data_IF_176571008011
#
_entry.id   IF_176571008011
#
_cell.length_a   1.000
_cell.length_b   1.000
_cell.length_c   1.000
_cell.angle_alpha   90.00
_cell.angle_beta   90.00
_cell.angle_gamma   90.00
#
_symmetry.space_group_name_H-M   'P 1'
#
loop_
_entity.id
_entity.type
_entity.pdbx_description
1 polymer ?
#
# COMPACT_ATOMS: atom_id res chain seq x y z
N UNK A 1 -30.22 -1.64 33.45
CA UNK A 1 -29.29 -2.84 33.19
C UNK A 1 -28.28 -2.30 31.67
N UNK A 2 -27.88 -1.73 31.89
CA UNK A 2 -26.59 -1.66 30.57
C UNK A 2 -26.05 -2.77 29.84
N UNK A 3 -26.57 -2.79 28.35
CA UNK A 3 -26.23 -3.98 27.66
C UNK A 3 -24.60 -4.15 27.75
N UNK A 4 -23.72 -4.94 28.46
CA UNK A 4 -22.55 -5.52 28.48
C UNK A 4 -21.61 -5.19 26.94
N UNK A 5 -21.12 -4.67 26.72
CA UNK A 5 -20.21 -4.60 26.00
C UNK A 5 -20.22 -5.54 25.00
N UNK A 6 -20.34 -6.79 23.57
CA UNK A 6 -20.21 -7.22 22.62
C UNK A 6 -17.97 -7.50 23.42
N UNK A 7 -17.87 -9.28 23.92
CA UNK A 7 -16.60 -9.55 24.07
C UNK A 7 -16.02 -9.44 22.46
N UNK A 8 -14.70 -8.72 22.33
CA UNK A 8 -13.83 -8.57 21.17
C UNK A 8 -13.67 -10.30 20.88
N UNK A 9 -14.38 -11.47 20.49
CA UNK A 9 -14.02 -12.63 20.00
C UNK A 9 -12.39 -11.69 18.99
N UNK A 10 -11.49 -12.49 19.23
CA UNK A 10 -10.41 -12.37 18.18
C UNK A 10 -10.88 -12.63 17.04
N UNK A 11 -10.33 -12.35 15.75
CA UNK A 11 -10.13 -13.39 14.65
C UNK A 11 -9.24 -14.21 14.22
N UNK A 12 -9.63 -15.22 14.06
CA UNK A 12 -8.35 -16.13 13.69
C UNK A 12 -7.63 -15.58 12.58
N UNK A 13 -6.34 -15.70 12.57
CA UNK A 13 -4.86 -15.46 11.57
C UNK A 13 -5.78 -15.75 9.83
N UNK A 14 -5.84 -16.44 9.94
CA UNK A 14 -6.75 -17.27 8.46
C UNK A 14 -7.83 -16.30 8.18
N UNK A 15 -8.36 -15.96 9.10
CA UNK A 15 -10.16 -14.59 8.95
C UNK A 15 -9.40 -13.12 8.26
N UNK A 16 -8.54 -12.89 9.60
CA UNK A 16 -7.96 -11.34 9.57
C UNK A 16 -7.17 -11.76 8.31
N UNK A 17 -6.38 -12.68 7.52
CA UNK A 17 -5.62 -12.46 6.11
C UNK A 17 -6.49 -12.80 5.03
N UNK A 18 -7.81 -13.16 4.87
CA UNK A 18 -8.91 -12.83 4.02
C UNK A 18 -9.52 -11.43 4.06
N UNK A 19 -9.71 -11.16 5.52
CA UNK A 19 -10.39 -9.65 5.35
C UNK A 19 -9.89 -8.84 5.16
N UNK A 20 -8.30 -8.93 5.34
CA UNK A 20 -7.16 -7.92 4.98
C UNK A 20 -7.32 -8.08 3.00
N UNK A 21 -7.15 -9.17 2.26
CA UNK A 21 -7.87 -8.88 0.81
C UNK A 21 -8.73 -8.28 0.14
N UNK A 22 -9.93 -9.12 0.72
CA UNK A 22 -11.20 -8.49 0.67
C UNK A 22 -10.61 -6.55 0.99
N UNK A 23 -10.47 -6.12 1.75
CA UNK A 23 -10.13 -4.87 1.98
C UNK A 23 -9.01 -4.13 0.80
N UNK A 24 -8.29 -4.71 0.68
CA UNK A 24 -7.01 -4.57 -0.08
C UNK A 24 -7.79 -4.66 -2.14
N UNK A 25 -8.56 -5.53 -2.27
CA UNK A 25 -9.07 -5.83 -3.45
C UNK A 25 -10.16 -4.76 -3.77
N UNK A 26 -10.94 -4.24 -2.61
CA UNK A 26 -11.90 -3.36 -2.69
C UNK A 26 -11.18 -2.19 -2.63
N UNK A 27 -9.91 -1.40 -2.72
CA UNK A 27 -8.98 -0.44 -2.56
C UNK A 27 -8.65 0.12 -3.82
N UNK A 28 -8.02 -1.56 -4.63
CA UNK A 28 -8.04 -1.59 -6.32
C UNK A 28 -8.82 -1.51 -6.80
N UNK A 29 -9.84 -2.06 -6.54
CA UNK A 29 -11.09 -2.20 -7.59
C UNK A 29 -11.69 -1.65 -7.57
N UNK A 30 -12.38 -0.84 -6.18
CA UNK A 30 -13.52 0.14 -6.02
C UNK A 30 -14.73 -1.18 -5.90
N UNK A 31 -14.65 -2.41 -6.23
CA UNK A 31 -15.61 -3.32 -5.38
C UNK A 31 -14.64 -4.37 -4.71
N UNK A 32 -16.20 -5.45 -4.35
CA UNK A 32 -15.72 -6.38 -3.28
C UNK A 32 -15.59 -7.53 -3.82
N UNK A 33 -14.47 -8.30 -3.99
CA UNK A 33 -13.90 -9.92 -4.51
C UNK A 33 -15.47 -11.09 -4.23
N UNK A 34 -15.22 -11.75 -5.21
CA UNK A 34 -16.40 -12.50 -5.02
C UNK A 34 -15.25 -13.81 -4.41
N UNK A 35 -16.38 -14.63 -4.07
CA UNK A 35 -16.32 -16.11 -3.41
C UNK A 35 -15.23 -16.61 -3.91
N UNK A 36 -15.10 -16.69 -4.94
CA UNK A 36 -14.35 -17.63 -6.30
C UNK A 36 -13.10 -16.77 -6.13
N UNK A 37 -12.62 -15.73 -6.63
CA UNK A 37 -11.77 -14.68 -6.65
C UNK A 37 -10.99 -14.71 -5.12
N UNK A 38 -11.85 -15.04 -3.78
CA UNK A 38 -10.51 -15.49 -2.46
C UNK A 38 -10.60 -16.67 -3.25
N UNK A 39 -11.27 -17.17 -2.91
CA UNK A 39 -10.97 -19.04 -3.27
C UNK A 39 -9.65 -19.25 -4.26
N UNK A 40 -9.41 -18.74 -4.96
CA UNK A 40 -8.56 -18.87 -6.13
C UNK A 40 -7.02 -18.52 -6.21
N UNK A 41 -7.16 -16.86 -5.33
CA UNK A 41 -6.15 -15.57 -4.55
C UNK A 41 -5.31 -16.96 -3.19
N UNK A 42 -6.28 -17.90 -2.55
CA UNK A 42 -5.39 -18.84 -1.20
C UNK A 42 -5.59 -20.10 -0.97
N UNK A 43 -5.44 -20.37 -2.61
CA UNK A 43 -5.63 -21.85 -2.59
C UNK A 43 -6.52 -22.92 -1.61
N UNK A 44 -8.27 -22.39 -1.58
CA UNK A 44 -8.97 -23.13 -0.80
C UNK A 44 -10.19 -23.22 -1.31
N UNK A 45 -11.14 -24.03 -1.39
CA UNK A 45 -12.43 -24.35 -1.79
C UNK A 45 -13.23 -22.97 -1.50
N UNK A 46 -14.05 -22.98 -2.72
CA UNK A 46 -15.09 -21.89 -2.58
C UNK A 46 -16.15 -22.13 -1.12
N UNK A 47 -16.54 -23.12 -0.72
CA UNK A 47 -17.43 -23.70 0.74
C UNK A 47 -16.48 -23.17 1.71
N UNK A 48 -15.09 -23.20 1.91
CA UNK A 48 -14.44 -22.83 3.63
C UNK A 48 -14.27 -21.28 3.04
N UNK A 49 -14.24 -20.57 1.75
CA UNK A 49 -14.44 -19.06 2.43
C UNK A 49 -15.71 -18.45 2.66
N UNK A 50 -16.89 -19.50 2.33
CA UNK A 50 -18.00 -19.01 2.32
C UNK A 50 -18.16 -19.17 4.18
N UNK A 51 -18.04 -20.62 5.03
CA UNK A 51 -17.37 -20.53 6.55
C UNK A 51 -16.92 -19.68 6.82
N UNK A 52 -15.73 -18.79 6.23
CA UNK A 52 -14.85 -17.76 7.01
C UNK A 52 -15.58 -16.70 6.62
N UNK A 53 -16.15 -16.25 5.61
CA UNK A 53 -16.79 -14.74 5.62
C UNK A 53 -18.42 -15.08 6.74
N UNK A 54 -18.94 -16.20 6.84
CA UNK A 54 -20.00 -16.18 8.15
C UNK A 54 -19.45 -16.00 9.03
N UNK A 55 -18.13 -16.43 9.57
CA UNK A 55 -17.52 -16.19 11.03
C UNK A 55 -17.38 -14.56 10.91
N UNK A 56 -16.89 -13.81 9.92
CA UNK A 56 -16.67 -12.59 9.87
C UNK A 56 -17.82 -11.74 9.74
N UNK A 57 -18.99 -12.19 9.27
CA UNK A 57 -20.26 -11.70 9.41
C UNK A 57 -21.00 -11.53 11.08
N UNK A 58 -20.42 -13.21 11.75
CA UNK A 58 -21.24 -13.16 12.99
C UNK A 58 -20.05 -12.64 13.70
N UNK A 59 -18.60 -12.07 14.11
CA UNK A 59 -18.15 -10.94 14.42
C UNK A 59 -18.33 -9.67 14.61
N UNK A 60 -18.58 -9.24 13.32
CA UNK A 60 -19.37 -7.71 12.82
C UNK A 60 -18.41 -7.14 12.03
N UNK A 61 -17.71 -7.83 11.38
CA UNK A 61 -16.99 -7.26 10.32
C UNK A 61 -17.15 -7.23 9.18
N UNK A 62 -18.29 -7.89 8.86
CA UNK A 62 -18.64 -8.06 7.52
C UNK A 62 -20.52 -7.78 7.48
N UNK A 63 -20.98 -7.10 6.88
CA UNK A 63 -22.67 -7.56 6.80
C UNK A 63 -23.12 -7.92 5.37
N UNK A 64 -24.38 -9.07 6.13
CA UNK A 64 -24.51 -9.29 4.63
C UNK A 64 -25.21 -8.35 3.68
N UNK A 65 -25.47 -8.50 2.48
CA UNK A 65 -26.31 -7.83 1.52
C UNK A 65 -27.15 -8.80 0.34
N UNK A 66 -28.22 -9.07 1.12
CA UNK A 66 -29.41 -9.77 0.35
C UNK A 66 -29.47 -9.57 -1.19
N UNK A 67 -29.52 -8.65 -1.80
CA UNK A 67 -29.42 -7.57 -3.20
C UNK A 67 -28.51 -8.48 -4.09
N UNK A 68 -27.25 -8.73 -3.62
CA UNK A 68 -26.57 -8.98 -4.61
C UNK A 68 -25.28 -10.60 -4.68
N UNK A 69 -25.95 -11.62 -5.81
CA UNK A 69 -25.56 -12.98 -5.63
C UNK A 69 -24.46 -13.26 -5.50
N UNK A 70 -23.40 -12.33 -6.04
CA UNK A 70 -21.84 -12.62 -6.07
C UNK A 70 -21.34 -12.52 -5.45
N UNK A 71 -21.71 -11.27 -4.10
CA UNK A 71 -21.12 -10.25 -3.26
C UNK A 71 -21.95 -9.58 -2.65
N UNK A 72 -22.36 -10.74 -1.41
CA UNK A 72 -23.74 -10.74 -0.66
C UNK A 72 -22.77 -10.18 0.87
N UNK A 73 -21.93 -9.49 0.95
CA UNK A 73 -21.48 -8.77 1.96
C UNK A 73 -21.14 -7.55 2.04
N UNK A 74 -20.77 -6.51 2.64
CA UNK A 74 -20.43 -5.02 2.79
C UNK A 74 -19.22 -4.85 4.27
N UNK A 75 -18.11 -4.24 3.82
CA UNK A 75 -17.49 -3.95 5.15
C UNK A 75 -17.71 -3.25 5.92
N UNK A 76 -17.83 -3.66 7.11
CA UNK A 76 -18.38 -2.46 8.58
C UNK A 76 -17.33 -2.12 9.25
N UNK A 77 -16.47 -3.27 9.57
CA UNK A 77 -14.89 -2.19 10.09
C UNK A 77 -13.63 -3.13 9.54
N UNK A 78 -12.82 -2.27 9.70
CA UNK A 78 -11.14 -2.97 9.23
C UNK A 78 -11.10 -3.85 10.36
N UNK A 79 -10.11 -4.07 9.67
CA UNK A 79 -9.09 -5.36 10.96
C UNK A 79 -7.81 -4.83 11.07
N UNK A 80 -7.90 -4.07 12.59
CA UNK A 80 -6.10 -3.81 12.85
C UNK A 80 -5.44 -5.14 12.51
N UNK A 81 -4.84 -4.70 11.68
CA UNK A 81 -3.50 -5.65 11.05
C UNK A 81 -2.76 -6.52 12.41
N UNK A 82 -2.74 -7.68 12.04
CA UNK A 82 -1.44 -8.62 13.12
C UNK A 82 -0.32 -7.70 12.88
N UNK A 83 0.19 -7.11 13.61
CA UNK A 83 1.28 -6.92 13.25
C UNK A 83 2.64 -8.46 13.01
N UNK A 84 2.22 -9.13 13.57
CA UNK A 84 3.22 -10.07 12.82
C UNK A 84 3.00 -10.52 11.47
N UNK A 85 2.12 -10.38 10.79
CA UNK A 85 1.83 -10.89 9.48
C UNK A 85 2.54 -9.67 8.26
N UNK A 86 3.30 -10.39 7.94
CA UNK A 86 4.10 -9.65 6.73
C UNK A 86 4.02 -10.18 5.38
N UNK A 87 4.12 -9.07 4.66
CA UNK A 87 3.72 -8.97 3.27
C UNK A 87 5.24 -8.76 2.94
N UNK A 88 5.23 -9.35 1.20
CA UNK A 88 6.68 -9.22 1.01
C UNK A 88 6.43 -8.06 -0.56
N UNK A 89 7.26 -7.16 -0.20
CA UNK A 89 7.34 -5.74 -1.35
C UNK A 89 8.31 -5.65 -1.84
N UNK A 90 8.20 -5.66 -3.50
CA UNK A 90 9.22 -5.63 -4.34
C UNK A 90 10.27 -4.70 -4.04
N UNK A 91 11.29 -4.73 -4.09
CA UNK A 91 12.62 -3.60 -3.09
C UNK A 91 13.29 -3.06 -4.81
N UNK A 92 12.98 -1.87 -5.62
CA UNK A 92 13.41 -1.33 -6.36
C UNK A 92 14.65 -0.31 -6.21
N UNK A 93 15.72 -0.61 -6.89
CA UNK A 93 17.01 0.39 -7.23
C UNK A 93 16.61 1.75 -7.98
N UNK A 94 15.44 1.77 -8.43
CA UNK A 94 14.88 3.10 -8.93
C UNK A 94 13.83 3.08 -9.38
N UNK A 95 12.66 4.31 -9.37
CA UNK A 95 11.42 4.35 -9.50
C UNK A 95 11.14 4.33 -11.23
N UNK A 96 10.59 3.18 -11.27
CA UNK A 96 10.27 2.72 -12.89
C UNK A 96 9.40 3.68 -13.75
N UNK A 97 9.83 3.90 -14.63
CA UNK A 97 9.52 4.46 -15.82
C UNK A 97 7.14 4.27 -15.82
N UNK A 98 7.05 4.11 -15.20
CA UNK A 98 5.48 3.84 -15.51
C UNK A 98 4.90 3.67 -13.81
N UNK A 99 3.70 3.77 -13.96
CA UNK A 99 2.92 3.12 -12.65
C UNK A 99 3.35 1.53 -12.74
N UNK A 100 2.96 0.65 -11.79
CA UNK A 100 3.02 -0.62 -11.81
C UNK A 100 1.76 -0.88 -11.81
N UNK A 101 0.87 -0.82 -13.35
CA UNK A 101 -0.25 -1.37 -12.96
C UNK A 101 -0.91 -2.92 -12.62
N UNK A 102 0.05 -3.76 -12.27
CA UNK A 102 -0.36 -4.94 -11.58
C UNK A 102 0.28 -5.51 -10.82
N UNK A 103 -0.39 -5.69 -9.67
CA UNK A 103 -0.28 -6.32 -8.30
C UNK A 103 1.34 -7.37 -8.56
N UNK A 104 1.91 -6.71 -8.07
CA UNK A 104 4.01 -7.43 -8.32
C UNK A 104 3.82 -8.53 -7.59
N UNK A 105 2.74 -9.65 -8.04
CA UNK A 105 2.65 -10.36 -7.50
C UNK A 105 3.53 -12.02 -7.80
N UNK A 106 4.51 -11.22 -9.50
CA UNK A 106 5.43 -12.47 -10.11
C UNK A 106 7.07 -11.87 -9.99
N UNK A 107 7.12 -11.10 -9.01
CA UNK A 107 8.21 -10.12 -8.92
C UNK A 107 9.55 -11.14 -8.58
N UNK A 108 10.41 -11.70 -9.50
CA UNK A 108 11.71 -12.25 -9.39
C UNK A 108 12.72 -11.29 -8.67
N UNK A 109 13.13 -10.17 -8.40
CA UNK A 109 14.05 -9.59 -7.64
C UNK A 109 13.80 -9.70 -6.16
N UNK A 110 14.55 -8.76 -5.52
CA UNK A 110 14.70 -8.67 -4.21
C UNK A 110 13.30 -8.04 -3.35
N UNK A 111 13.11 -8.87 -2.46
CA UNK A 111 11.68 -7.95 -1.78
C UNK A 111 12.23 -7.76 -0.05
N UNK A 112 11.65 -6.90 0.36
CA UNK A 112 11.77 -6.64 1.64
C UNK A 112 10.27 -7.07 2.41
N UNK A 113 10.43 -7.34 3.46
CA UNK A 113 8.70 -7.72 4.21
C UNK A 113 8.56 -6.87 5.35
N UNK A 114 7.52 -6.11 4.85
CA UNK A 114 6.55 -5.29 5.85
C UNK A 114 5.60 -5.65 6.33
N UNK A 115 5.21 -4.59 7.24
CA UNK A 115 4.11 -5.37 8.00
C UNK A 115 2.79 -4.98 6.99
N UNK A 116 2.26 -6.46 6.71
CA UNK A 116 1.08 -5.78 5.76
C UNK A 116 0.51 -4.60 6.26
N UNK A 117 -0.06 -4.24 7.27
CA UNK A 117 -0.59 -2.63 7.54
C UNK A 117 -0.39 -1.68 6.57
N UNK A 118 1.11 -2.05 6.19
CA UNK A 118 1.42 -1.03 5.35
C UNK A 118 0.75 -1.21 3.54
N UNK A 119 0.98 -2.38 3.51
CA UNK A 119 0.26 -2.62 1.94
C UNK A 119 -1.29 -2.32 1.87
N UNK A 120 -1.95 -2.01 2.85
CA UNK A 120 -3.39 -1.76 3.13
C UNK A 120 -4.30 -1.10 1.49
N UNK A 121 -5.07 -1.60 0.92
CA UNK A 121 -5.79 -1.83 0.06
C UNK A 121 -4.76 -0.99 -1.51
N UNK A 122 -3.71 -1.15 -1.65
CA UNK A 122 -2.76 -0.41 -2.63
C UNK A 122 -1.21 -1.02 -2.92
N UNK A 123 -1.63 -0.27 -4.20
CA UNK A 123 -0.09 -1.61 -5.37
C UNK A 123 0.96 -0.47 -4.39
N UNK A 124 2.04 -1.18 -3.33
CA UNK A 124 3.22 -0.50 -2.65
C UNK A 124 4.34 -1.44 -3.21
N UNK A 125 5.30 -0.72 -3.57
CA UNK A 125 6.74 -0.88 -4.08
C UNK A 125 7.57 -0.28 -2.35
N UNK A 126 9.17 -1.08 -1.81
CA UNK A 126 9.82 -0.40 -1.25
C UNK A 126 10.99 0.10 -2.46
N UNK A 127 11.73 1.48 -2.29
CA UNK A 127 12.62 2.02 -2.92
C UNK A 127 13.84 2.39 -1.92
N UNK A 128 15.08 1.60 -2.84
CA UNK A 128 15.99 2.17 -1.75
C UNK A 128 17.03 3.39 -2.48
N UNK A 129 16.90 4.50 -1.07
CA UNK A 129 17.45 6.23 -1.77
C UNK A 129 18.97 5.74 -1.90
N UNK A 130 19.43 6.40 -2.92
CA UNK A 130 20.94 6.79 -3.39
C UNK A 130 20.86 8.56 -3.23
N UNK A 131 21.98 8.56 -2.78
CA UNK A 131 22.02 10.13 -2.34
C UNK A 131 21.14 10.94 -0.89
N UNK A 132 22.02 12.20 -0.75
CA UNK A 132 21.19 12.87 0.32
C UNK A 132 20.61 14.40 0.31
N UNK A 133 19.33 14.14 -1.01
CA UNK A 133 18.33 15.32 -1.07
C UNK A 133 17.53 15.53 -0.24
N UNK A 134 17.34 14.04 0.58
CA UNK A 134 15.83 14.30 1.74
C UNK A 134 16.81 14.51 3.10
N UNK A 135 18.23 14.55 3.07
CA UNK A 135 19.00 14.23 4.44
C UNK A 135 18.12 14.88 5.60
N UNK A 136 17.27 16.46 5.47
CA UNK A 136 16.84 17.20 6.35
C UNK A 136 15.72 16.27 7.22
N UNK A 137 15.03 15.46 6.34
CA UNK A 137 13.99 14.47 6.80
C UNK A 137 14.33 13.41 7.36
N UNK A 138 16.05 12.95 7.98
CA UNK A 138 16.50 12.07 7.94
C UNK A 138 16.80 10.66 7.22
N UNK A 139 16.17 11.43 6.01
CA UNK A 139 17.10 9.89 5.13
C UNK A 139 18.59 9.99 4.49
N UNK A 140 18.74 8.57 4.63
CA UNK A 140 20.63 8.33 4.28
C UNK A 140 20.41 7.64 3.15
N UNK A 141 21.50 7.56 1.78
CA UNK A 141 21.81 6.73 1.05
C UNK A 141 21.84 5.08 1.81
N UNK A 142 21.18 4.73 1.20
CA UNK A 142 20.32 3.43 1.52
C UNK A 142 19.55 2.95 2.01
N UNK A 143 18.98 3.42 2.54
CA UNK A 143 17.38 3.72 3.31
C UNK A 143 16.69 3.20 2.35
N UNK A 144 15.66 2.59 2.94
CA UNK A 144 14.38 2.30 2.56
C UNK A 144 13.06 2.85 2.71
N UNK A 145 12.24 3.23 1.59
CA UNK A 145 11.23 4.02 1.78
C UNK A 145 10.00 3.12 1.54
N UNK A 146 9.29 2.97 2.02
CA UNK A 146 7.75 1.98 1.19
C UNK A 146 6.92 3.30 0.50
N UNK A 147 6.85 3.15 -0.69
CA UNK A 147 6.05 3.64 -1.87
C UNK A 147 4.33 3.19 -2.33
N UNK A 148 3.94 3.96 -2.21
CA UNK A 148 2.16 3.59 -2.46
C UNK A 148 2.00 3.97 -3.95
N UNK A 149 2.05 3.32 -4.77
CA UNK A 149 1.50 3.59 -5.88
C UNK A 149 0.32 3.85 -6.52
N UNK A 150 0.63 5.85 -6.83
CA UNK A 150 -0.26 6.86 -7.35
C UNK A 150 -0.27 7.51 -7.71
N UNK A 151 -1.08 8.31 -9.03
CA UNK A 151 -1.04 9.28 -9.25
C UNK A 151 -0.87 10.90 -9.08
N UNK A 152 -1.64 10.58 -7.97
CA UNK A 152 -1.88 12.20 -7.51
C UNK A 152 -1.23 11.88 -5.81
N UNK A 153 -0.99 13.44 -5.40
CA UNK A 153 -0.26 13.43 -4.02
C UNK A 153 -1.14 15.11 -3.89
N UNK A 154 -0.94 15.55 -2.34
CA UNK A 154 -1.19 16.54 -1.94
C UNK A 154 0.02 17.15 -1.80
N UNK A 155 -0.04 18.61 -1.53
CA UNK A 155 1.08 19.70 -1.21
C UNK A 155 1.77 18.99 0.06
N UNK A 156 3.22 19.34 -0.01
CA UNK A 156 3.79 18.73 0.81
C UNK A 156 3.91 17.41 1.20
N UNK A 157 3.01 16.45 0.11
CA UNK A 157 3.42 15.18 0.35
C UNK A 157 4.63 14.45 -0.40
N UNK A 158 5.89 13.70 0.31
CA UNK A 158 7.22 13.31 -0.39
C UNK A 158 6.86 11.90 -1.53
N UNK A 159 7.11 12.49 -2.86
CA UNK A 159 6.40 11.74 -3.23
C UNK A 159 7.88 11.20 -4.37
N UNK A 160 7.32 9.76 -5.03
CA UNK A 160 7.99 9.31 -5.99
C UNK A 160 7.74 9.86 -7.49
N UNK A 161 8.75 10.57 -8.06
CA UNK A 161 8.49 11.27 -8.89
C UNK A 161 8.98 11.07 -10.45
N UNK A 162 8.69 11.14 -11.81
CA UNK A 162 9.56 11.15 -13.12
C UNK A 162 9.56 12.59 -14.01
N UNK A 163 10.54 13.42 -13.55
CA UNK A 163 10.38 14.86 -14.61
C UNK A 163 11.57 14.04 -16.03
N UNK A 164 11.49 14.60 -16.39
CA UNK A 164 12.18 14.62 -17.89
C UNK A 164 13.55 13.77 -18.08
N UNK A 165 12.84 12.22 -18.30
CA UNK A 165 13.84 11.05 -18.19
C UNK A 165 14.30 10.80 -17.13
N UNK A 166 14.47 11.18 -16.03
CA UNK A 166 14.95 11.11 -14.55
C UNK A 166 13.87 10.70 -13.45
N UNK A 167 14.37 9.64 -12.27
CA UNK A 167 13.15 9.45 -11.68
C UNK A 167 13.70 10.14 -10.23
N UNK A 168 13.19 10.60 -9.32
CA UNK A 168 13.49 11.38 -8.09
C UNK A 168 12.77 11.34 -6.78
N UNK A 169 12.83 11.32 -5.76
CA UNK A 169 12.20 11.32 -4.48
C UNK A 169 12.47 12.99 -4.19
N UNK A 170 11.08 13.46 -3.91
CA UNK A 170 11.34 15.06 -3.13
C UNK A 170 9.67 15.30 -2.42
N UNK A 171 9.73 16.54 -1.82
CA UNK A 171 8.31 17.40 -1.73
C UNK A 171 7.78 17.88 -2.99
N UNK A 172 6.43 17.27 -3.16
CA UNK A 172 5.42 18.17 -3.64
C UNK A 172 5.26 19.34 -3.23
N UNK A 173 5.31 20.43 -4.39
CA UNK A 173 4.62 21.71 -3.66
C UNK A 173 4.03 22.17 -5.00
N UNK A 174 3.00 22.32 -4.47
CA UNK A 174 1.80 22.81 -5.28
C UNK A 174 0.93 24.08 -5.03
N UNK A 175 1.33 24.76 -5.41
CA UNK A 175 0.19 26.03 -5.95
C UNK A 175 -0.41 26.54 -7.02
N UNK A 176 -1.55 27.36 -7.10
CA UNK A 176 -2.69 27.53 -8.55
C UNK A 176 -1.69 28.00 -8.97
N UNK A 177 -0.32 28.80 -9.17
CA UNK A 177 1.10 29.46 -10.13
C UNK A 177 1.79 28.10 -10.41
N UNK A 178 2.05 27.34 -9.77
CA UNK A 178 3.40 26.88 -10.37
C UNK A 178 3.07 25.08 -9.42
N UNK A 179 4.41 24.21 -9.96
CA UNK A 179 4.51 22.67 -9.50
C UNK A 179 5.57 22.78 -9.12
N UNK A 180 6.40 22.76 -8.53
CA UNK A 180 7.70 22.29 -7.96
C UNK A 180 7.83 20.56 -7.36
N UNK A 181 9.21 20.20 -7.51
CA UNK A 181 9.96 19.41 -6.71
C UNK A 181 10.86 19.89 -5.68
N UNK A 182 10.37 20.23 -4.02
CA UNK A 182 11.64 20.75 -3.26
C UNK A 182 12.48 19.30 -2.86
N UNK A 183 14.08 19.15 -3.02
CA UNK A 183 14.56 18.64 -1.87
C UNK A 183 14.54 19.06 -0.36
N UNK A 184 14.71 18.19 0.49
CA UNK A 184 14.97 18.21 2.17
C UNK A 184 16.59 18.13 2.28
N UNK A 185 16.97 19.24 1.83
CA UNK A 185 18.41 19.57 1.61
C UNK A 185 19.22 20.85 1.02
N UNK A 186 19.14 22.23 1.49
CA UNK A 186 19.48 23.18 1.36
C UNK A 186 20.66 23.10 0.09
N UNK A 187 21.24 22.15 -0.36
CA UNK A 187 22.65 21.89 -1.04
C UNK A 187 21.74 21.94 -2.67
N UNK A 188 20.39 20.99 -2.36
CA UNK A 188 20.01 20.91 -4.04
C UNK A 188 18.70 21.97 -4.69
N UNK A 189 18.73 22.66 -5.18
CA UNK A 189 17.58 23.72 -6.01
C UNK A 189 16.61 23.00 -6.40
N UNK A 190 15.19 23.54 -6.22
CA UNK A 190 14.05 22.89 -6.29
C UNK A 190 13.96 22.75 -7.69
N UNK A 191 13.22 21.22 -8.22
CA UNK A 191 12.95 21.47 -9.48
C UNK A 191 11.53 22.27 -10.20
N UNK A 192 11.33 23.48 -10.40
CA UNK A 192 10.58 24.15 -11.22
C UNK A 192 9.69 23.10 -12.70
N UNK A 193 8.52 22.14 -12.10
CA UNK A 193 7.88 21.90 -13.34
C UNK A 193 7.46 22.89 -14.48
N UNK A 194 7.85 22.70 -15.65
CA UNK A 194 7.21 23.97 -16.99
C UNK A 194 6.66 23.04 -17.76
N UNK A 195 5.44 24.34 -18.24
CA UNK A 195 4.83 23.49 -19.49
C UNK A 195 6.31 23.08 -21.20
N UNK A 196 5.15 22.11 -20.95
CA UNK A 196 6.07 20.84 -21.91
C UNK A 196 6.85 20.08 -21.16
N UNK A 197 7.40 20.06 -19.62
CA UNK A 197 8.26 18.69 -18.94
C UNK A 197 7.23 17.72 -19.15
N UNK A 198 8.03 16.67 -19.66
CA UNK A 198 7.49 15.19 -19.17
C UNK A 198 7.88 15.03 -17.22
N UNK A 199 6.44 15.23 -16.72
CA UNK A 199 6.35 14.77 -15.69
C UNK A 199 5.32 14.28 -15.15
N UNK A 200 5.21 12.93 -14.21
CA UNK A 200 4.41 11.97 -12.84
C UNK A 200 4.58 12.12 -11.89
N UNK A 201 3.89 11.50 -11.13
CA UNK A 201 3.95 11.13 -10.11
C UNK A 201 3.53 9.67 -10.25
N UNK A 202 4.56 9.29 -9.72
CA UNK A 202 4.70 7.18 -9.77
C UNK A 202 4.24 6.79 -8.37
N UNK A 203 4.59 8.00 -7.15
CA UNK A 203 3.36 7.11 -6.28
C UNK A 203 3.56 8.25 -4.98
N UNK A 204 3.53 7.70 -3.56
CA UNK A 204 3.68 8.63 -2.58
C UNK A 204 4.60 7.81 -1.77
N UNK A 205 5.35 8.48 -1.13
CA UNK A 205 5.66 7.51 0.49
C UNK A 205 4.64 7.78 1.36
N UNK A 206 4.75 6.38 1.77
CA UNK A 206 3.78 6.66 3.32
C UNK A 206 4.54 5.83 4.60
N UNK A 207 5.75 5.33 4.32
CA UNK A 207 6.52 5.35 5.41
C UNK A 207 7.79 5.02 4.95
N UNK A 208 9.04 5.35 6.04
CA UNK A 208 10.22 5.16 5.87
C UNK A 208 10.38 4.09 6.75
N UNK A 209 11.26 3.26 6.36
CA UNK A 209 11.83 1.74 7.06
C UNK A 209 13.20 2.29 7.65
N UNK A 210 13.64 1.93 8.75
CA UNK A 210 15.30 1.89 9.05
C UNK A 210 15.87 0.92 8.64
N UNK A 211 16.70 0.65 8.15
CA UNK A 211 17.69 -0.61 7.69
C UNK A 211 17.42 -1.70 8.99
N UNK A 212 17.24 -1.38 10.17
CA UNK A 212 17.29 -2.20 11.40
C UNK A 212 15.83 -2.94 11.38
N UNK A 213 14.41 -2.04 10.45
CA UNK A 213 13.14 -2.74 10.67
C UNK A 213 13.30 -3.70 9.40
N UNK A 214 14.25 -4.03 8.53
CA UNK A 214 13.73 -4.91 7.42
C UNK A 214 14.21 -6.18 7.82
N UNK A 215 13.34 -7.18 7.69
CA UNK A 215 13.74 -8.62 7.50
C UNK A 215 13.67 -9.15 5.97
N UNK A 216 14.88 -9.08 6.20
CA UNK A 216 14.91 -9.85 4.39
C UNK A 216 14.33 -11.19 3.88
N UNK A 217 13.41 -11.34 3.46
CA UNK A 217 12.88 -12.57 2.88
C UNK A 217 13.75 -12.86 1.90
N UNK A 218 14.51 -14.01 2.00
CA UNK A 218 15.40 -14.77 1.59
C UNK A 218 14.29 -16.05 1.04
N UNK A 219 14.62 -16.00 -0.56
CA UNK A 219 14.00 -17.39 -0.94
C UNK A 219 14.75 -18.71 -0.44
#
# INVERSE_FOLDING_TARGET
>A
MPAGRPKEENITRRQAEIMQEIIRFNGIFGTLPTMQQIADRFGIAAPSVYDIIQALVAKGYLARVESTPNRPYIILRDVEPDSRVKAAVPLLGAIPCGVPTEPVTDYEGETVLVDIALTKASNVFALRLDGNSMKDLGYETNDIVIVRCQQMAENGDIVAAFVNGESTLKRLIYTPDRIALKAENPDFPPIEIKYGDEFRIVGKVIRDISERDIEHGRK
#
